data_IF_000726661046
#
_entry.id   IF_000726661046
#
_cell.length_a   1.000
_cell.length_b   1.000
_cell.length_c   1.000
_cell.angle_alpha   90.00
_cell.angle_beta   90.00
_cell.angle_gamma   90.00
#
_symmetry.space_group_name_H-M   'P 1'
#
loop_
_entity.id
_entity.type
_entity.pdbx_description
1 polymer ?
#
# COMPACT_ATOMS: atom_id res chain seq x y z
N UNK A 1 -23.98 0.65 -12.05
CA UNK A 1 -22.58 0.55 -12.14
C UNK A 1 -21.70 -0.70 -12.36
N UNK A 2 -20.68 -0.53 -12.76
CA UNK A 2 -20.09 -1.83 -13.35
C UNK A 2 -18.89 -1.57 -12.31
N UNK A 3 -18.54 -3.04 -11.72
CA UNK A 3 -17.43 -3.77 -11.03
C UNK A 3 -16.56 -4.92 -11.41
N UNK A 4 -15.41 -4.35 -11.79
CA UNK A 4 -14.32 -5.48 -12.28
C UNK A 4 -13.97 -5.95 -10.59
N UNK A 5 -13.39 -6.99 -10.63
CA UNK A 5 -12.50 -7.56 -9.56
C UNK A 5 -11.47 -8.02 -10.37
N UNK A 6 -10.31 -7.77 -9.61
CA UNK A 6 -9.11 -7.77 -10.02
C UNK A 6 -8.36 -9.88 -9.37
N UNK A 7 -9.32 -10.38 -10.33
CA UNK A 7 -8.25 -11.89 -10.10
C UNK A 7 -7.24 -12.46 -10.55
N UNK A 8 -5.96 -12.88 -9.61
CA UNK A 8 -4.67 -12.76 -10.76
C UNK A 8 -4.90 -14.21 -10.93
N UNK A 9 -4.92 -15.25 -11.82
CA UNK A 9 -5.41 -16.52 -12.06
C UNK A 9 -6.49 -17.07 -12.14
N UNK A 10 -6.63 -18.55 -12.38
CA UNK A 10 -7.53 -18.72 -12.45
C UNK A 10 -8.98 -19.16 -11.11
N UNK A 11 -8.92 -18.43 -10.85
CA UNK A 11 -10.54 -18.57 -10.04
C UNK A 11 -9.67 -18.32 -8.44
N UNK A 12 -10.92 -18.26 -7.21
CA UNK A 12 -10.52 -17.48 -6.22
C UNK A 12 -9.33 -18.38 -5.70
N UNK A 13 -9.32 -19.34 -5.28
CA UNK A 13 -7.84 -20.21 -4.59
C UNK A 13 -6.30 -19.86 -5.31
N UNK A 14 -6.44 -19.77 -6.68
CA UNK A 14 -5.13 -19.49 -7.19
C UNK A 14 -4.82 -17.56 -6.83
N UNK A 15 -6.06 -16.85 -7.68
CA UNK A 15 -6.27 -15.74 -6.75
C UNK A 15 -5.49 -15.27 -5.07
N UNK A 16 -6.14 -16.70 -3.99
CA UNK A 16 -5.46 -16.77 -3.28
C UNK A 16 -4.13 -16.74 -3.15
N UNK A 17 -3.83 -17.94 -3.39
CA UNK A 17 -2.24 -18.22 -3.08
C UNK A 17 -1.36 -17.33 -3.84
N UNK A 18 -1.83 -16.78 -5.43
CA UNK A 18 -0.76 -15.73 -5.94
C UNK A 18 -0.78 -14.26 -4.98
N UNK A 19 -1.75 -14.19 -4.24
CA UNK A 19 -1.67 -13.29 -3.26
C UNK A 19 -0.45 -12.66 -2.18
N UNK A 20 0.00 -14.49 -1.97
CA UNK A 20 1.04 -14.11 -1.08
C UNK A 20 2.29 -14.87 -1.40
N UNK A 21 2.41 -15.53 -3.20
CA UNK A 21 3.76 -16.21 -3.55
C UNK A 21 4.14 -15.66 -4.94
N UNK A 22 3.07 -14.87 -5.26
CA UNK A 22 3.34 -13.98 -6.70
C UNK A 22 3.99 -12.56 -6.54
N UNK A 23 5.03 -12.64 -6.80
CA UNK A 23 5.50 -10.94 -6.97
C UNK A 23 5.10 -9.97 -7.04
N UNK A 24 4.93 -8.96 -6.48
CA UNK A 24 4.08 -7.44 -6.92
C UNK A 24 4.06 -7.05 -8.43
N UNK A 25 5.18 -6.88 -8.59
CA UNK A 25 5.31 -6.46 -10.18
C UNK A 25 4.74 -7.73 -10.80
N UNK A 26 4.56 -8.49 -11.19
CA UNK A 26 3.30 -9.41 -11.65
C UNK A 26 2.34 -9.87 -11.53
N UNK A 27 2.02 -9.22 -10.57
CA UNK A 27 0.52 -8.81 -10.03
C UNK A 27 0.33 -7.88 -10.77
N UNK A 28 0.75 -6.59 -10.58
CA UNK A 28 0.59 -5.22 -11.55
C UNK A 28 0.77 -5.41 -13.16
N UNK A 29 1.86 -6.13 -13.53
CA UNK A 29 1.30 -6.41 -15.20
C UNK A 29 -0.07 -6.74 -15.25
N UNK A 30 -0.41 -8.24 -14.95
CA UNK A 30 -1.47 -8.72 -14.90
C UNK A 30 -2.53 -7.99 -14.60
N UNK A 31 -2.68 -7.33 -13.99
CA UNK A 31 -3.85 -6.46 -13.37
C UNK A 31 -3.99 -5.16 -14.34
N UNK A 32 -2.74 -4.83 -14.69
CA UNK A 32 -2.79 -3.57 -16.15
C UNK A 32 -3.32 -4.26 -17.45
N UNK A 33 -3.05 -5.71 -17.92
CA UNK A 33 -3.22 -5.81 -18.98
C UNK A 33 -4.44 -6.27 -18.78
N UNK A 34 -5.16 -6.71 -17.77
CA UNK A 34 -6.89 -7.19 -17.42
C UNK A 34 -7.60 -5.95 -17.77
N UNK A 35 -7.51 -5.01 -17.49
CA UNK A 35 -7.53 -3.25 -17.16
C UNK A 35 -7.28 -2.60 -18.83
N UNK A 36 -6.15 -3.40 -19.76
CA UNK A 36 -6.42 -2.72 -20.69
C UNK A 36 -7.54 -3.50 -21.93
N UNK A 37 -7.61 -4.56 -21.55
CA UNK A 37 -8.13 -5.19 -22.14
C UNK A 37 -9.98 -5.56 -22.29
N UNK A 38 -10.32 -4.10 -21.28
CA UNK A 38 -11.92 -4.41 -20.94
C UNK A 38 -11.87 -3.05 -21.54
N UNK A 39 -12.96 -2.92 -22.28
CA UNK A 39 -13.81 -1.78 -23.01
C UNK A 39 -14.37 -0.73 -21.92
N UNK A 40 -15.03 -1.34 -21.10
CA UNK A 40 -16.22 -0.68 -20.24
C UNK A 40 -14.89 0.34 -19.59
N UNK A 41 -13.65 0.12 -18.92
CA UNK A 41 -12.61 0.54 -18.27
C UNK A 41 -12.14 1.78 -19.13
N UNK A 42 -12.25 1.76 -20.41
CA UNK A 42 -11.28 2.29 -21.41
C UNK A 42 -11.31 4.05 -20.82
N UNK A 43 -12.49 4.51 -20.85
CA UNK A 43 -12.45 5.96 -19.96
C UNK A 43 -12.06 6.32 -18.82
N UNK A 44 -11.72 5.55 -17.85
CA UNK A 44 -11.17 5.58 -16.61
C UNK A 44 -11.74 4.99 -15.55
N UNK A 45 -11.55 4.38 -14.53
CA UNK A 45 -12.28 3.68 -13.45
C UNK A 45 -11.80 4.23 -12.07
N UNK A 46 -12.29 3.94 -10.88
CA UNK A 46 -12.17 3.96 -9.22
C UNK A 46 -11.67 2.55 -9.05
N UNK A 47 -10.18 3.18 -8.27
CA UNK A 47 -9.80 1.93 -7.67
C UNK A 47 -9.94 1.71 -6.10
N UNK A 48 -10.34 0.69 -6.02
CA UNK A 48 -10.83 0.14 -4.32
C UNK A 48 -9.50 -0.66 -3.83
N UNK A 49 -9.08 -0.78 -3.19
CA UNK A 49 -8.04 -1.76 -2.28
C UNK A 49 -8.35 -1.76 -0.89
N UNK A 50 -7.62 -3.30 -0.69
CA UNK A 50 -8.17 -3.03 0.78
C UNK A 50 -6.79 -4.03 1.18
N UNK A 51 -6.04 -3.59 2.38
CA UNK A 51 -5.24 -4.34 2.85
C UNK A 51 -3.96 -4.04 2.22
N UNK A 52 -3.48 -5.38 2.05
CA UNK A 52 -2.11 -5.15 0.83
C UNK A 52 -2.28 -5.24 -0.35
N UNK A 53 -3.96 -5.07 -1.08
CA UNK A 53 -4.00 -5.09 -2.27
C UNK A 53 -4.46 -3.59 -2.44
N UNK A 54 -4.73 -2.52 -1.58
CA UNK A 54 -4.57 -1.24 -1.81
C UNK A 54 -3.12 -0.47 -1.99
N UNK A 55 -2.04 -1.76 -1.22
CA UNK A 55 -0.60 -1.08 -2.20
C UNK A 55 -0.30 -1.74 -3.60
N UNK A 56 -0.68 -2.83 -3.72
CA UNK A 56 -1.08 -3.00 -5.15
C UNK A 56 -1.48 -2.46 -6.53
N UNK A 57 -2.42 -2.10 -5.55
CA UNK A 57 -3.26 -0.77 -6.50
C UNK A 57 -2.63 0.61 -6.61
N UNK A 58 -1.75 1.33 -5.67
CA UNK A 58 -1.00 2.18 -5.72
C UNK A 58 0.38 1.81 -6.75
N UNK A 59 0.59 0.87 -7.14
CA UNK A 59 1.45 0.55 -7.67
C UNK A 59 1.35 0.32 -8.73
N UNK A 60 0.15 -0.08 -9.38
CA UNK A 60 -1.18 -0.03 -10.46
C UNK A 60 -1.02 1.69 -10.71
N UNK A 61 -1.43 2.22 -10.00
CA UNK A 61 -2.00 3.33 -10.35
C UNK A 61 -0.16 4.29 -10.89
N UNK A 62 0.81 4.41 -10.32
CA UNK A 62 1.79 4.36 -10.67
C UNK A 62 2.78 3.90 -12.15
N UNK A 63 2.64 2.46 -12.40
CA UNK A 63 2.81 1.97 -13.37
C UNK A 63 2.27 1.26 -14.59
N UNK A 64 1.42 1.45 -14.68
CA UNK A 64 -0.05 1.74 -15.83
C UNK A 64 -1.08 2.69 -15.59
N UNK A 65 -0.63 3.68 -17.17
CA UNK A 65 -1.03 5.21 -17.02
C UNK A 65 -2.46 4.64 -17.97
N UNK A 66 -3.01 3.81 -18.43
CA UNK A 66 -3.95 3.45 -19.29
C UNK A 66 -4.12 2.02 -19.22
N UNK A 67 -5.77 1.98 -18.43
CA UNK A 67 -7.21 2.89 -18.53
C UNK A 67 -6.49 3.92 -16.74
N UNK A 68 -6.99 5.17 -17.29
CA UNK A 68 -6.42 6.16 -16.17
C UNK A 68 -7.28 5.83 -15.10
N UNK A 69 -6.78 5.16 -13.73
CA UNK A 69 -7.00 5.80 -12.75
C UNK A 69 -7.66 7.09 -12.55
N UNK A 70 -9.22 7.20 -11.82
CA UNK A 70 -9.33 8.62 -11.28
C UNK A 70 -9.19 8.60 -10.19
N UNK A 71 -9.69 7.68 -9.27
CA UNK A 71 -10.15 7.97 -7.83
C UNK A 71 -9.13 6.56 -7.52
N UNK A 72 -8.28 6.66 -5.87
CA UNK A 72 -7.67 5.62 -5.43
C UNK A 72 -8.52 5.96 -3.98
N UNK A 73 -9.03 4.83 -3.61
CA UNK A 73 -9.45 4.36 -2.14
C UNK A 73 -8.69 2.95 -1.53
N UNK A 74 -7.84 3.58 -0.17
CA UNK A 74 -7.20 2.37 0.32
C UNK A 74 -7.89 2.06 1.56
N UNK A 75 -7.76 1.31 2.15
CA UNK A 75 -8.61 0.44 3.52
C UNK A 75 -7.62 -0.31 4.04
N UNK A 76 -7.12 0.50 5.14
CA UNK A 76 -6.00 -0.28 6.16
C UNK A 76 -4.66 -0.66 4.84
N UNK A 77 -4.15 0.01 4.21
CA UNK A 77 -3.31 -0.21 3.50
C UNK A 77 -1.81 0.46 4.15
N UNK A 78 -0.99 -0.30 4.71
CA UNK A 78 0.58 -0.35 4.65
C UNK A 78 1.34 0.89 3.26
N UNK A 79 0.88 1.44 3.66
CA UNK A 79 1.73 2.48 1.98
C UNK A 79 3.15 2.68 2.71
N UNK A 80 3.88 2.45 3.55
CA UNK A 80 5.11 2.88 3.98
C UNK A 80 5.30 1.16 4.50
N UNK A 81 5.03 0.44 4.05
CA UNK A 81 4.97 -1.29 4.41
C UNK A 81 4.65 -1.50 6.01
N UNK A 82 5.52 -2.66 6.39
CA UNK A 82 5.25 -2.96 8.09
C UNK A 82 6.82 -3.58 8.42
N UNK A 83 6.87 -3.73 9.63
CA UNK A 83 7.93 -3.38 10.93
C UNK A 83 7.26 -4.58 12.12
N UNK A 84 5.97 -4.85 11.93
CA UNK A 84 5.34 -5.74 13.36
C UNK A 84 5.06 -7.33 12.48
N UNK A 85 4.68 -8.29 13.75
CA UNK A 85 3.92 -9.06 13.23
C UNK A 85 2.79 -8.75 13.29
N UNK A 86 1.34 -9.50 13.17
CA UNK A 86 -0.40 -9.33 13.46
C UNK A 86 -0.06 -9.77 14.79
N UNK A 87 -1.20 -8.75 16.00
CA UNK A 87 -1.08 -9.46 17.53
C UNK A 87 -0.05 -9.38 18.11
N UNK A 88 1.57 -9.14 17.90
CA UNK A 88 2.53 -9.29 18.33
C UNK A 88 2.91 -8.13 18.81
N UNK A 89 2.50 -7.68 20.00
CA UNK A 89 3.23 -6.39 20.52
C UNK A 89 4.96 -6.51 20.71
N UNK A 90 5.75 -5.30 20.41
CA UNK A 90 6.94 -5.33 20.21
C UNK A 90 7.98 -5.47 21.45
N UNK A 91 6.71 -5.11 22.78
CA UNK A 91 7.39 -5.49 24.20
C UNK A 91 7.31 -6.70 24.57
N UNK A 92 7.05 -7.74 24.18
CA UNK A 92 6.87 -8.98 24.37
C UNK A 92 8.56 -9.69 23.66
N UNK A 93 9.44 -10.41 24.83
CA UNK A 93 10.22 -10.93 23.96
C UNK A 93 9.93 -12.18 22.70
N UNK A 94 8.98 -12.79 22.93
CA UNK A 94 8.91 -14.01 21.87
C UNK A 94 8.71 -12.86 20.55
N UNK A 95 8.42 -12.13 20.15
CA UNK A 95 8.23 -10.95 19.17
C UNK A 95 9.30 -10.48 18.94
N UNK A 96 9.66 -10.08 20.08
CA UNK A 96 11.36 -9.49 19.69
C UNK A 96 12.41 -10.84 18.90
N UNK A 97 11.96 -11.42 19.04
CA UNK A 97 13.41 -12.95 18.68
C UNK A 97 12.80 -13.36 16.88
N UNK A 98 11.28 -13.11 17.39
CA UNK A 98 10.90 -13.57 15.72
C UNK A 98 10.72 -12.33 14.74
N UNK A 99 11.22 -10.69 15.05
CA UNK A 99 11.30 -10.06 14.66
C UNK A 99 12.90 -10.11 14.25
N UNK A 100 13.85 -10.31 14.98
CA UNK A 100 15.12 -10.70 14.63
C UNK A 100 15.78 -11.64 13.46
N UNK A 101 14.88 -12.75 13.36
CA UNK A 101 14.92 -13.79 12.39
C UNK A 101 14.20 -13.19 10.96
N UNK A 102 13.01 -12.31 11.09
CA UNK A 102 12.50 -11.85 10.09
C UNK A 102 13.13 -11.27 9.28
N UNK A 103 13.83 -9.75 10.39
CA UNK A 103 15.18 -9.22 9.56
C UNK A 103 16.25 -9.90 8.52
N UNK A 104 16.10 -11.08 8.67
CA UNK A 104 17.23 -11.77 7.77
C UNK A 104 16.64 -12.28 6.53
N UNK A 105 15.81 -13.03 7.46
CA UNK A 105 15.11 -13.56 6.01
C UNK A 105 14.21 -13.03 5.37
N UNK A 106 13.78 -11.77 5.26
CA UNK A 106 12.56 -11.03 4.57
C UNK A 106 13.47 -11.16 3.65
N UNK A 107 14.72 -9.95 3.46
CA UNK A 107 15.81 -9.63 2.77
C UNK A 107 16.43 -10.46 1.72
N UNK A 108 16.03 -11.86 2.07
CA UNK A 108 16.71 -12.63 1.36
C UNK A 108 16.07 -12.89 -0.38
N UNK A 109 16.74 -12.94 -0.83
CA UNK A 109 16.08 -13.33 -2.88
C UNK A 109 15.37 -14.06 -2.42
N UNK A 110 15.39 -15.20 -1.82
CA UNK A 110 13.70 -15.80 -2.45
C UNK A 110 12.72 -15.49 -1.54
N UNK A 111 12.60 -14.88 -0.19
CA UNK A 111 11.56 -14.39 0.14
C UNK A 111 11.39 -13.29 -0.43
N UNK A 112 11.96 -12.16 -0.79
CA UNK A 112 11.75 -11.04 -1.88
C UNK A 112 10.76 -11.76 -3.05
N UNK A 113 11.04 -12.77 -3.74
CA UNK A 113 10.26 -13.38 -5.06
C UNK A 113 9.33 -13.63 -4.78
N UNK A 114 9.18 -14.72 -3.76
CA UNK A 114 8.24 -15.35 -3.41
C UNK A 114 7.37 -15.48 -1.90
N UNK A 115 7.51 -14.50 -1.48
CA UNK A 115 6.66 -14.33 -0.42
C UNK A 115 6.38 -12.44 -0.68
N UNK A 116 5.26 -12.15 -0.73
CA UNK A 116 4.88 -11.15 -0.96
C UNK A 116 4.47 -10.07 0.67
N UNK A 117 4.45 -10.60 1.70
CA UNK A 117 4.90 -9.34 2.48
C UNK A 117 6.47 -8.98 2.54
N UNK A 118 7.41 -9.97 2.28
CA UNK A 118 8.72 -9.76 2.55
C UNK A 118 9.11 -8.55 1.47
N UNK A 119 8.18 -8.31 0.58
CA UNK A 119 8.36 -6.81 -0.39
C UNK A 119 7.87 -5.15 0.02
N UNK A 120 7.22 -6.09 1.05
CA UNK A 120 6.87 -4.62 1.72
C UNK A 120 7.56 -4.50 3.27
N UNK A 121 8.09 -5.34 3.28
CA UNK A 121 8.87 -5.03 5.01
C UNK A 121 10.19 -4.19 4.80
N UNK A 122 9.93 -3.33 5.88
CA UNK A 122 10.47 -1.66 5.65
C UNK A 122 11.15 -1.92 7.14
N UNK A 123 12.53 -1.95 7.62
CA UNK A 123 12.82 -2.00 8.90
C UNK A 123 13.31 -1.15 8.97
N UNK A 124 13.11 -0.32 10.27
CA UNK A 124 13.46 1.46 10.08
C UNK A 124 14.88 1.17 10.88
N UNK A 125 15.15 0.36 11.48
CA UNK A 125 16.46 -0.07 12.09
C UNK A 125 18.02 -0.10 11.62
N UNK A 126 17.07 -0.39 9.99
CA UNK A 126 18.67 -0.94 8.62
C UNK A 126 18.01 -0.40 7.32
N UNK A 127 17.68 0.80 7.27
CA UNK A 127 17.19 1.65 6.35
C UNK A 127 17.90 1.62 5.27
N UNK A 128 19.58 1.42 5.24
CA UNK A 128 20.62 0.53 4.28
C UNK A 128 20.51 -0.69 3.60
N UNK A 129 19.90 -1.94 4.47
CA UNK A 129 19.84 -3.35 4.24
C UNK A 129 18.34 -2.91 3.29
N UNK A 130 17.01 -2.15 3.98
CA UNK A 130 15.67 -2.01 3.08
C UNK A 130 15.67 -1.50 2.14
N UNK A 131 16.50 -0.02 1.84
CA UNK A 131 17.00 0.31 0.65
C UNK A 131 17.51 -0.34 -0.58
N UNK A 132 18.57 -1.13 -0.06
CA UNK A 132 19.21 -1.96 -1.34
C UNK A 132 18.64 -3.33 -1.36
N UNK A 133 17.77 -4.13 -0.45
CA UNK A 133 17.64 -5.43 -0.95
C UNK A 133 15.77 -5.74 -1.14
N UNK A 134 15.34 -4.62 -0.99
CA UNK A 134 13.50 -4.75 -0.96
C UNK A 134 13.29 -4.29 -2.38
N UNK A 135 12.74 -5.56 -2.92
CA UNK A 135 12.55 -5.42 -4.50
C UNK A 135 10.95 -4.89 -4.93
N UNK A 136 10.13 -4.12 -3.75
CA UNK A 136 8.95 -3.64 -4.87
C UNK A 136 8.19 -2.16 -3.64
N UNK A 137 8.74 -1.92 -2.54
CA UNK A 137 8.14 -0.58 -1.38
C UNK A 137 8.92 -0.01 -1.77
N UNK A 138 10.58 -0.15 -1.78
CA UNK A 138 11.58 0.90 -2.23
C UNK A 138 11.30 1.65 -3.82
N UNK A 139 11.13 0.59 -4.70
CA UNK A 139 10.46 0.74 -5.64
C UNK A 139 9.42 2.25 -6.06
N UNK A 140 8.20 1.49 -5.38
CA UNK A 140 6.99 2.29 -5.22
C UNK A 140 7.11 3.58 -4.36
N UNK A 141 7.88 3.90 -3.71
CA UNK A 141 7.96 4.83 -2.71
C UNK A 141 9.13 5.48 -3.37
N UNK A 142 10.12 5.28 -4.54
CA UNK A 142 10.88 6.72 -5.23
C UNK A 142 12.13 6.77 -3.77
N UNK A 143 12.51 5.63 -3.10
CA UNK A 143 13.27 5.86 -1.99
C UNK A 143 15.08 5.04 -2.80
N UNK A 144 15.23 4.61 -3.68
CA UNK A 144 16.41 4.72 -4.38
C UNK A 144 17.06 6.18 -5.71
N UNK A 145 15.94 5.84 -6.26
CA UNK A 145 16.02 6.91 -7.51
C UNK A 145 14.37 7.57 -7.63
N UNK A 146 14.24 8.60 -8.37
CA UNK A 146 13.04 9.64 -8.54
C UNK A 146 12.40 9.10 -9.89
N UNK A 147 11.35 8.10 -10.00
CA UNK A 147 10.24 8.34 -11.07
C UNK A 147 9.19 9.04 -11.28
N UNK A 148 10.40 9.82 -12.44
CA UNK A 148 8.62 10.61 -12.55
C UNK A 148 7.64 9.91 -13.42
N UNK A 149 7.73 9.57 -13.84
CA UNK A 149 6.45 8.68 -14.50
C UNK A 149 5.29 8.42 -13.23
N UNK A 150 5.72 7.73 -11.98
CA UNK A 150 5.17 7.31 -10.84
C UNK A 150 4.41 8.67 -10.39
N UNK A 151 5.36 9.61 -10.25
CA UNK A 151 5.19 11.03 -9.64
C UNK A 151 3.40 11.43 -10.51
N UNK A 152 3.74 11.80 -11.95
CA UNK A 152 3.21 12.27 -13.13
C UNK A 152 1.75 11.62 -13.01
N UNK A 153 1.63 10.00 -12.56
CA UNK A 153 0.62 8.81 -12.99
C UNK A 153 -0.07 9.12 -11.67
N UNK A 154 0.64 9.34 -10.51
CA UNK A 154 -0.23 9.61 -8.50
C UNK A 154 -1.02 10.27 -8.89
N UNK A 155 -0.04 12.03 -9.26
CA UNK A 155 -0.86 13.14 -9.47
C UNK A 155 -2.11 13.29 -10.36
N UNK A 156 -1.86 12.64 -11.12
CA UNK A 156 -3.03 12.69 -11.95
C UNK A 156 -4.20 12.34 -11.63
N UNK A 157 -4.36 11.64 -10.49
CA UNK A 157 -5.88 11.20 -9.64
C UNK A 157 -6.29 12.58 -9.24
N UNK A 158 -7.68 12.13 -9.38
CA UNK A 158 -8.47 13.12 -8.81
C UNK A 158 -8.74 13.46 -6.86
N UNK A 159 -8.78 12.25 -7.01
CA UNK A 159 -8.76 11.97 -4.87
C UNK A 159 -7.95 10.77 -5.17
N UNK A 160 -7.45 10.66 -3.40
CA UNK A 160 -6.67 9.18 -3.16
C UNK A 160 -7.16 9.34 -1.81
N UNK A 161 -7.83 8.33 -1.41
CA UNK A 161 -8.95 8.40 0.18
C UNK A 161 -7.76 7.46 0.55
N UNK A 162 -7.52 7.38 1.93
CA UNK A 162 -6.97 6.95 2.69
C UNK A 162 -7.60 6.48 3.94
N UNK A 163 -8.17 4.97 4.04
CA UNK A 163 -9.01 4.71 5.40
C UNK A 163 -7.85 3.67 6.63
N UNK A 164 -7.96 4.57 7.66
CA UNK A 164 -6.78 4.23 8.57
C UNK A 164 -8.20 3.51 9.91
N UNK A 165 -7.91 2.20 10.68
CA UNK A 165 -8.20 1.50 11.58
C UNK A 165 -7.61 1.69 12.51
N UNK A 166 -8.08 2.16 13.66
CA UNK A 166 -8.00 2.92 14.96
C UNK A 166 -7.98 1.34 15.95
N UNK A 167 -8.39 0.80 15.68
CA UNK A 167 -8.35 -0.66 16.54
C UNK A 167 -7.42 -1.59 16.27
N UNK A 168 -6.42 -1.18 14.71
CA UNK A 168 -5.81 -2.04 14.13
C UNK A 168 -4.30 -2.44 14.68
N UNK A 169 -4.54 -4.29 14.76
CA UNK A 169 -3.57 -4.92 15.35
C UNK A 169 -2.67 -5.95 14.14
N UNK A 170 -2.95 -5.50 12.88
CA UNK A 170 -2.28 -6.45 11.90
C UNK A 170 -1.01 -5.50 11.28
N UNK A 171 -1.37 -4.12 10.76
CA UNK A 171 -0.82 -3.40 10.27
C UNK A 171 0.52 -2.84 11.86
N UNK A 172 1.60 -2.75 11.57
CA UNK A 172 2.45 -1.98 12.59
C UNK A 172 3.75 -1.52 12.02
N UNK A 173 3.05 -0.71 12.06
CA UNK A 173 2.96 0.62 12.85
C UNK A 173 1.53 1.11 11.73
N UNK A 174 0.34 1.83 12.78
CA UNK A 174 -0.66 1.64 12.21
C UNK A 174 -0.81 3.10 11.45
N UNK A 175 0.49 4.05 11.71
CA UNK A 175 0.89 4.76 10.88
C UNK A 175 0.57 4.75 9.66
N UNK A 176 1.35 3.90 8.92
CA UNK A 176 1.51 3.23 7.55
C UNK A 176 0.27 3.57 6.69
N UNK A 177 -0.82 3.33 7.19
CA UNK A 177 -2.05 3.42 7.00
C UNK A 177 -2.43 4.92 5.84
N UNK A 178 -1.88 5.70 6.61
CA UNK A 178 -1.56 7.03 6.12
C UNK A 178 -0.47 7.61 5.71
N UNK A 179 0.57 6.98 5.27
CA UNK A 179 1.80 7.01 4.79
C UNK A 179 2.84 7.64 6.17
N UNK A 180 1.91 7.55 7.25
CA UNK A 180 3.41 7.50 8.15
C UNK A 180 3.85 6.52 8.25
N UNK A 181 5.15 7.00 9.31
CA UNK A 181 6.09 5.70 9.77
C UNK A 181 6.76 5.52 11.16
N UNK A 182 7.63 4.18 11.56
CA UNK A 182 8.79 4.61 12.66
C UNK A 182 9.23 5.74 12.17
N UNK A 183 9.97 6.13 12.86
CA UNK A 183 11.70 7.18 12.63
C UNK A 183 12.23 6.93 12.54
N UNK A 184 13.37 7.14 11.66
CA UNK A 184 14.55 6.34 11.59
C UNK A 184 15.49 5.78 12.37
N UNK A 185 15.56 4.71 12.59
CA UNK A 185 16.82 4.12 13.89
C UNK A 185 15.68 3.73 15.06
N UNK A 186 14.16 4.31 14.60
CA UNK A 186 13.61 4.24 15.86
C UNK A 186 12.63 3.13 16.07
N UNK A 187 11.56 2.28 16.45
CA UNK A 187 10.36 1.59 16.69
C UNK A 187 9.34 1.77 17.59
N UNK A 188 9.48 2.98 18.29
CA UNK A 188 8.91 3.24 19.97
C UNK A 188 8.21 4.70 19.56
N UNK A 189 8.91 5.50 18.34
CA UNK A 189 8.03 6.37 18.16
C UNK A 189 7.83 6.53 16.01
N UNK A 190 7.11 7.20 16.29
CA UNK A 190 6.29 7.45 14.73
C UNK A 190 6.35 8.93 13.99
N UNK A 191 6.37 9.10 13.08
CA UNK A 191 5.99 10.33 12.02
C UNK A 191 4.93 10.27 11.13
N UNK A 192 4.31 11.24 11.03
CA UNK A 192 3.30 11.95 10.07
C UNK A 192 3.67 11.73 8.80
N UNK A 193 2.95 11.51 7.76
CA UNK A 193 2.91 12.05 6.40
C UNK A 193 3.62 13.29 6.31
N UNK A 194 3.41 14.31 6.79
CA UNK A 194 3.56 15.99 7.12
C UNK A 194 4.99 15.76 7.10
N UNK A 195 5.81 14.90 8.88
CA UNK A 195 6.68 14.96 9.16
C UNK A 195 7.56 14.41 7.98
N UNK A 196 7.58 13.26 7.67
CA UNK A 196 8.07 12.40 6.66
C UNK A 196 9.09 12.95 5.69
N UNK A 197 10.27 12.74 5.61
CA UNK A 197 11.32 13.52 4.59
C UNK A 197 10.63 13.23 3.07
N UNK A 198 9.99 12.28 3.19
CA UNK A 198 9.54 12.06 1.39
C UNK A 198 8.48 12.84 1.25
N UNK A 199 7.70 13.24 2.02
CA UNK A 199 6.81 14.47 1.62
C UNK A 199 7.37 15.83 1.35
N UNK A 200 8.33 16.14 2.47
CA UNK A 200 9.04 17.36 2.75
C UNK A 200 9.68 17.60 1.28
N UNK A 201 9.95 16.64 0.89
CA UNK A 201 10.83 16.48 -0.58
C UNK A 201 10.19 16.52 -1.78
N UNK A 202 8.85 16.33 -1.32
CA UNK A 202 7.74 15.57 -2.26
C UNK A 202 8.41 14.47 -3.29
N UNK A 203 8.97 13.64 -2.76
CA UNK A 203 9.54 12.57 -3.71
C UNK A 203 8.55 11.41 -4.36
N UNK A 204 7.09 11.89 -4.04
CA UNK A 204 5.98 10.72 -5.04
C UNK A 204 5.14 12.11 -5.25
N UNK A 205 5.52 13.23 -5.25
CA UNK A 205 4.16 14.08 -5.52
C UNK A 205 3.02 14.24 -4.48
N UNK A 206 2.57 14.02 -3.10
CA UNK A 206 2.34 13.85 -2.23
C UNK A 206 1.60 15.16 -1.40
N UNK A 207 3.02 16.13 -1.59
CA UNK A 207 2.64 17.03 -0.59
C UNK A 207 1.87 17.92 -1.94
N UNK A 208 2.27 17.88 -2.90
CA UNK A 208 1.47 18.87 -4.18
C UNK A 208 0.20 18.40 -4.36
N UNK A 209 -0.06 16.88 -3.97
CA UNK A 209 -1.51 16.33 -3.80
C UNK A 209 -2.58 17.06 -2.49
N UNK A 210 -1.97 17.26 -1.75
CA UNK A 210 -1.95 17.27 -0.49
C UNK A 210 -2.48 19.20 -0.31
N UNK A 211 -1.87 19.68 -1.00
CA UNK A 211 -1.71 21.27 -1.28
C UNK A 211 -3.19 21.45 -2.25
N UNK A 212 -3.03 20.02 -3.14
CA UNK A 212 -3.95 20.72 -4.14
C UNK A 212 -5.40 20.12 -3.36
N UNK A 213 -5.46 19.57 -2.21
CA UNK A 213 -7.06 19.11 -1.52
C UNK A 213 -7.27 17.36 -2.31
N UNK A 214 -6.36 16.80 -3.12
CA UNK A 214 -6.61 15.48 -3.52
C UNK A 214 -6.52 14.09 -2.29
N UNK A 215 -5.64 14.82 -1.61
CA UNK A 215 -5.86 13.89 -0.45
C UNK A 215 -6.67 13.77 0.81
N UNK A 216 -7.68 12.77 1.15
CA UNK A 216 -8.90 12.83 2.35
C UNK A 216 -8.28 11.55 3.22
N UNK A 217 -8.36 11.64 4.18
CA UNK A 217 -7.79 11.06 5.21
C UNK A 217 -9.21 10.54 5.94
N UNK A 218 -9.75 9.36 6.29
CA UNK A 218 -11.02 8.81 7.43
C UNK A 218 -10.09 8.03 8.28
N UNK A 219 -11.25 7.91 9.41
CA UNK A 219 -10.64 6.72 10.09
C UNK A 219 -11.64 6.11 11.02
N UNK A 220 -11.86 4.78 11.19
CA UNK A 220 -13.06 3.52 11.34
C UNK A 220 -12.20 3.41 12.50
N UNK A 221 -13.93 3.18 13.72
CA UNK A 221 -13.30 2.64 14.94
C UNK A 221 -13.24 0.59 15.07
N UNK A 222 -12.81 0.15 14.27
CA UNK A 222 -12.65 -1.31 14.07
C UNK A 222 -11.26 -1.49 13.92
N UNK A 223 -11.09 -3.03 13.75
CA UNK A 223 -9.89 -3.44 13.72
C UNK A 223 -9.68 -3.97 12.25
N UNK A 224 -8.43 -3.97 11.40
CA UNK A 224 -8.31 -4.34 10.62
C UNK A 224 -9.14 -5.02 9.47
N UNK A 225 -9.35 -4.07 8.65
CA UNK A 225 -9.93 -4.35 7.59
C UNK A 225 -11.66 -5.39 7.77
N UNK A 226 -12.02 -4.66 8.79
CA UNK A 226 -13.44 -5.02 9.62
C UNK A 226 -14.46 -4.03 9.13
N UNK A 227 -15.36 -4.72 7.78
CA UNK A 227 -16.07 -4.36 6.96
C UNK A 227 -17.67 -4.08 7.09
N UNK A 228 -17.81 -2.71 7.18
CA UNK A 228 -19.28 -2.70 7.88
C UNK A 228 -19.82 -1.73 6.55
N UNK A 229 -21.13 -2.29 5.88
CA UNK A 229 -21.63 -2.21 4.81
C UNK A 229 -22.20 -0.44 4.40
N UNK A 230 -23.10 -0.13 5.99
CA UNK A 230 -23.82 1.07 5.90
C UNK A 230 -22.81 2.45 5.56
N UNK A 231 -21.56 2.14 6.84
CA UNK A 231 -20.74 3.01 7.03
C UNK A 231 -19.35 3.09 5.07
N UNK A 232 -19.26 1.73 4.55
CA UNK A 232 -19.08 2.08 3.39
C UNK A 232 -19.97 2.50 2.03
N UNK A 233 -21.32 2.64 2.19
CA UNK A 233 -22.21 3.01 1.44
C UNK A 233 -22.11 4.89 1.70
N UNK A 234 -22.09 5.04 2.66
CA UNK A 234 -21.95 6.41 3.09
C UNK A 234 -20.88 7.34 3.12
N UNK A 235 -19.73 6.64 3.15
CA UNK A 235 -18.48 7.55 3.31
C UNK A 235 -17.93 6.93 2.55
N UNK A 236 -17.83 6.10 1.32
CA UNK A 236 -17.23 5.82 0.13
C UNK A 236 -18.11 5.67 -1.10
N UNK A 237 -19.06 5.38 -1.04
CA UNK A 237 -20.34 5.20 -1.84
C UNK A 237 -20.41 6.56 -2.93
N UNK A 238 -21.29 6.79 -1.48
CA UNK A 238 -22.10 8.23 -1.72
C UNK A 238 -21.15 9.45 -1.64
N UNK A 239 -20.01 9.32 -1.42
CA UNK A 239 -19.03 10.49 -1.67
C UNK A 239 -17.98 10.39 -2.76
N UNK A 240 -17.54 8.98 -3.11
CA UNK A 240 -16.41 9.04 -3.94
C UNK A 240 -16.73 7.80 -5.33
N UNK A 241 -17.82 6.97 -4.93
CA UNK A 241 -18.13 6.57 -6.28
C UNK A 241 -19.16 6.56 -6.95
N UNK A 242 -20.12 7.68 -6.94
CA UNK A 242 -21.04 8.46 -7.32
C UNK A 242 -20.58 9.79 -7.98
#
# INVERSE_FOLDING_TARGET
MYVKLLEIGNGVFEDFVNSVVMHPNKQIEIACASLQADPILRNGYIGVGFSQGGLLLRGLAQRCSYPRMTKMITMGTMHQGVYGLPHCSLEYLVCRLIRRIYNRIMYTEFFQNHFVPATYWHNPLDTAQYKEKNTYLTDINNENFINQTYIRNLNSLDKFVMVKYINEHFVVPPASEWFGYYKEHKINETETLEQAEMFLNDRLGLRRMYNAGKLDFLTVPWDHVEFHWDWFKDNIVDKYLL
#
